data_IF_820290529873
#
_entry.id   IF_820290529873
#
_cell.length_a   1.000
_cell.length_b   1.000
_cell.length_c   1.000
_cell.angle_alpha   90.00
_cell.angle_beta   90.00
_cell.angle_gamma   90.00
#
_symmetry.space_group_name_H-M   'P 1'
#
loop_
_entity.id
_entity.type
_entity.pdbx_description
1 polymer ?
#
# COMPACT_ATOMS: atom_id res chain seq x y z
N UNK A 1 -3.24 -15.88 44.73
CA UNK A 1 -3.56 -15.56 43.96
C UNK A 1 -2.70 -15.46 43.18
N UNK A 2 -2.40 -16.04 42.17
CA UNK A 2 -1.69 -16.62 40.92
C UNK A 2 -1.97 -15.64 40.00
N UNK A 3 -1.05 -14.82 39.50
CA UNK A 3 -0.66 -14.16 38.17
C UNK A 3 -0.39 -14.63 37.05
N UNK A 4 -1.13 -15.67 36.28
CA UNK A 4 -0.36 -16.40 35.40
C UNK A 4 -1.07 -15.72 34.19
N UNK A 5 -1.32 -14.71 34.08
CA UNK A 5 -2.10 -14.01 32.71
C UNK A 5 -1.42 -12.87 32.26
N UNK A 6 0.28 -12.47 32.72
CA UNK A 6 0.89 -11.66 31.80
C UNK A 6 1.49 -11.99 30.40
N UNK A 7 1.71 -13.23 30.00
CA UNK A 7 1.88 -13.34 28.97
C UNK A 7 1.35 -12.90 27.51
N UNK A 8 -0.19 -12.63 27.47
CA UNK A 8 -1.11 -11.82 26.36
C UNK A 8 -0.47 -10.42 26.05
N UNK A 9 -0.14 -9.85 26.60
CA UNK A 9 0.22 -8.53 26.89
C UNK A 9 0.78 -7.57 26.08
N UNK A 10 2.60 -8.28 26.42
CA UNK A 10 3.62 -8.17 25.09
C UNK A 10 3.22 -8.48 23.88
N UNK A 11 1.96 -9.62 23.22
CA UNK A 11 1.76 -9.67 21.81
C UNK A 11 0.47 -8.89 21.25
N UNK A 12 -0.63 -8.07 22.31
CA UNK A 12 -1.22 -7.36 22.43
C UNK A 12 -1.06 -6.10 21.70
N UNK A 13 0.23 -5.81 22.13
CA UNK A 13 1.11 -4.27 22.42
C UNK A 13 1.74 -4.41 20.63
N UNK A 14 2.22 -5.76 20.07
CA UNK A 14 3.09 -5.65 19.22
C UNK A 14 1.74 -5.76 18.24
N UNK A 15 0.72 -6.68 18.70
CA UNK A 15 -0.51 -6.20 17.54
C UNK A 15 -1.02 -5.04 16.88
N UNK A 16 -1.04 -4.60 18.31
CA UNK A 16 -1.39 -2.93 18.29
C UNK A 16 -1.00 -2.12 17.34
N UNK A 17 0.50 -1.98 18.21
CA UNK A 17 1.45 -0.97 16.81
C UNK A 17 1.64 -1.48 15.45
N UNK A 18 1.47 -2.75 15.10
CA UNK A 18 1.53 -3.70 13.85
C UNK A 18 0.19 -2.61 13.16
N UNK A 19 -1.20 -2.61 13.90
CA UNK A 19 -2.69 -2.22 13.30
C UNK A 19 -2.19 -0.86 12.94
N UNK A 20 -1.17 -0.30 14.16
CA UNK A 20 -1.58 0.90 13.84
C UNK A 20 -1.00 1.51 12.67
N UNK A 21 0.58 0.73 12.48
CA UNK A 21 1.10 1.00 11.14
C UNK A 21 0.33 0.25 9.69
N UNK A 22 -0.56 -0.04 9.84
CA UNK A 22 -1.23 -0.81 8.51
C UNK A 22 -2.18 0.10 8.37
N UNK A 23 -3.20 0.68 9.50
CA UNK A 23 -4.20 1.59 8.88
C UNK A 23 -3.19 3.28 8.31
N UNK A 24 -2.26 3.62 9.26
CA UNK A 24 -1.12 4.80 8.41
C UNK A 24 -0.62 4.58 6.97
N UNK A 25 -0.31 3.27 6.74
CA UNK A 25 0.15 3.03 5.36
C UNK A 25 -0.79 3.32 4.58
N UNK A 26 -2.26 2.74 4.89
CA UNK A 26 -3.69 2.56 4.16
C UNK A 26 -3.45 3.90 3.72
N UNK A 27 -3.78 5.33 4.48
CA UNK A 27 -4.57 6.18 4.74
C UNK A 27 -3.23 6.67 3.64
N UNK A 28 -1.92 6.81 3.74
CA UNK A 28 -0.47 7.30 2.22
C UNK A 28 -1.10 6.64 1.54
N UNK A 29 -1.28 5.14 1.08
CA UNK A 29 -1.74 4.58 -0.10
C UNK A 29 -2.98 5.04 -0.90
N UNK A 30 -4.10 6.03 0.11
CA UNK A 30 -5.09 5.77 -0.29
C UNK A 30 -4.91 7.83 -0.98
N UNK A 31 -4.41 8.31 0.04
CA UNK A 31 -4.01 9.78 -0.25
C UNK A 31 -3.03 10.21 -2.05
N UNK A 32 -2.61 8.68 -2.15
CA UNK A 32 -1.57 8.87 -3.48
C UNK A 32 -2.80 8.23 -4.34
N UNK A 33 -3.62 7.64 -4.26
CA UNK A 33 -4.46 7.35 -4.85
C UNK A 33 -5.57 8.11 -5.35
N UNK A 34 -6.17 9.23 -4.49
CA UNK A 34 -7.10 10.36 -4.80
C UNK A 34 -6.52 11.11 -5.36
N UNK A 35 -5.32 11.50 -4.92
CA UNK A 35 -4.59 12.57 -5.64
C UNK A 35 -4.24 11.70 -7.34
N UNK A 36 -3.56 10.26 -7.52
CA UNK A 36 -3.74 9.93 -9.09
C UNK A 36 -4.94 9.60 -10.06
N UNK A 37 -5.74 9.70 -8.68
CA UNK A 37 -7.44 9.87 -9.65
C UNK A 37 -7.81 11.12 -10.00
N UNK A 38 -7.49 12.13 -9.63
CA UNK A 38 -7.93 13.49 -9.57
C UNK A 38 -6.96 13.87 -10.59
N UNK A 39 -5.48 13.75 -10.82
CA UNK A 39 -4.81 13.98 -11.92
C UNK A 39 -4.59 13.36 -12.60
N UNK A 40 -4.87 12.34 -13.44
CA UNK A 40 -5.55 11.52 -14.49
C UNK A 40 -4.17 10.89 -14.97
N UNK A 41 -3.38 10.66 -13.72
CA UNK A 41 -2.43 9.82 -13.59
C UNK A 41 -2.15 8.31 -14.67
N UNK A 42 -1.31 8.33 -15.43
CA UNK A 42 -1.33 6.79 -15.99
C UNK A 42 -0.76 5.88 -14.54
N UNK A 43 -1.37 4.85 -15.34
CA UNK A 43 -0.46 3.78 -14.06
C UNK A 43 0.81 3.61 -13.93
N UNK A 44 1.97 3.90 -14.67
CA UNK A 44 3.16 4.08 -14.58
C UNK A 44 3.63 5.34 -13.54
N UNK A 45 3.08 6.27 -13.37
CA UNK A 45 2.71 7.69 -12.70
C UNK A 45 2.49 7.15 -10.99
N UNK A 46 1.08 6.75 -10.89
CA UNK A 46 0.97 6.03 -9.93
C UNK A 46 1.98 5.19 -8.96
N UNK A 47 2.38 4.67 -9.92
CA UNK A 47 3.67 3.07 -9.83
C UNK A 47 4.97 4.43 -9.10
N UNK A 48 5.34 5.32 -10.00
CA UNK A 48 6.38 5.85 -9.25
C UNK A 48 5.92 6.76 -8.42
N UNK A 49 5.09 7.56 -7.90
CA UNK A 49 4.25 8.49 -6.89
C UNK A 49 4.70 7.74 -5.66
N UNK A 50 4.12 6.29 -5.73
CA UNK A 50 3.80 5.09 -4.72
C UNK A 50 5.77 5.21 -3.84
N UNK A 51 6.75 4.79 -5.11
CA UNK A 51 7.97 4.77 -4.81
C UNK A 51 8.43 5.90 -4.17
N UNK A 52 8.03 7.35 -4.40
CA UNK A 52 8.68 8.22 -4.06
C UNK A 52 8.48 8.16 -2.05
N UNK A 53 7.09 7.77 -2.33
CA UNK A 53 6.55 7.48 -1.10
C UNK A 53 7.33 6.90 -0.22
N UNK A 54 7.09 6.07 -0.75
CA UNK A 54 8.56 4.37 -0.50
C UNK A 54 9.61 5.17 0.56
N UNK A 55 10.30 5.69 -0.41
CA UNK A 55 11.78 6.49 -0.09
C UNK A 55 11.36 7.45 0.38
N UNK A 56 10.90 8.23 0.65
CA UNK A 56 10.42 9.48 1.87
C UNK A 56 10.38 8.62 3.48
N UNK A 57 9.33 8.12 3.19
CA UNK A 57 9.12 7.40 4.85
C UNK A 57 10.14 6.72 4.82
N UNK A 58 11.35 5.95 4.09
CA UNK A 58 12.23 4.94 4.50
C UNK A 58 13.55 5.92 4.97
N UNK A 59 13.45 7.03 4.01
CA UNK A 59 14.76 7.92 5.02
C UNK A 59 14.51 8.65 6.14
N UNK A 60 12.94 8.84 6.48
CA UNK A 60 12.60 9.49 7.67
C UNK A 60 12.18 8.70 8.77
N UNK A 61 11.94 7.59 8.99
CA UNK A 61 11.56 6.70 9.28
C UNK A 61 12.51 5.32 10.19
N UNK A 62 13.16 4.97 8.79
CA UNK A 62 13.72 4.13 8.87
C UNK A 62 13.76 2.71 8.28
N UNK A 63 14.36 2.03 7.36
CA UNK A 63 13.77 1.00 6.49
C UNK A 63 12.92 -0.10 7.55
N UNK A 64 13.15 -0.51 8.87
CA UNK A 64 12.55 -1.36 9.50
C UNK A 64 11.41 -0.87 10.23
N UNK A 65 11.09 0.35 10.33
CA UNK A 65 10.20 0.59 10.56
C UNK A 65 9.11 0.02 10.34
N UNK A 66 7.52 -0.37 11.06
CA UNK A 66 6.60 -0.67 11.04
C UNK A 66 5.75 -0.16 9.83
N UNK A 67 5.87 0.97 9.71
CA UNK A 67 5.19 1.89 8.96
C UNK A 67 5.49 1.77 7.18
N UNK A 68 6.76 1.80 7.42
CA UNK A 68 7.32 1.74 5.80
C UNK A 68 7.08 0.27 5.52
N UNK A 69 7.24 -0.87 6.44
CA UNK A 69 7.23 -2.40 6.18
C UNK A 69 5.91 -2.37 5.66
N UNK A 70 4.44 -2.06 5.79
CA UNK A 70 3.50 -2.10 5.76
C UNK A 70 2.71 -1.38 4.92
N UNK A 71 3.95 -0.27 4.39
CA UNK A 71 3.22 0.45 3.50
C UNK A 71 4.20 -0.18 2.19
N UNK A 72 5.35 -0.78 1.91
CA UNK A 72 5.78 -1.35 1.24
C UNK A 72 4.65 -2.90 0.76
N UNK A 73 4.55 -3.62 1.58
CA UNK A 73 3.29 -4.48 1.40
C UNK A 73 2.15 -3.75 0.82
N UNK A 74 1.76 -2.84 0.99
CA UNK A 74 0.42 -2.19 0.63
C UNK A 74 0.68 -2.05 -0.58
N UNK A 75 2.04 -0.94 -1.66
CA UNK A 75 2.62 -0.89 -2.70
C UNK A 75 2.26 -2.43 -3.31
N UNK A 76 3.18 -3.32 -2.77
CA UNK A 76 3.23 -5.12 -3.79
C UNK A 76 2.29 -5.10 -3.82
N UNK A 77 1.08 -5.30 -3.06
CA UNK A 77 -0.52 -5.48 -3.39
C UNK A 77 -0.86 -4.91 -4.19
N UNK A 78 -1.05 -3.21 -4.29
CA UNK A 78 -1.65 -2.64 -5.45
C UNK A 78 -1.22 -2.66 -6.65
N UNK A 79 0.74 -2.83 -6.95
CA UNK A 79 1.26 -3.26 -8.07
C UNK A 79 0.56 -4.59 -8.67
N UNK A 80 0.60 -5.45 -8.05
CA UNK A 80 -0.20 -6.82 -7.98
C UNK A 80 -1.23 -6.51 -9.14
N UNK A 81 -2.16 -5.95 -8.32
CA UNK A 81 -3.55 -5.76 -8.77
C UNK A 81 -3.63 -4.84 -10.35
N UNK A 82 -2.57 -3.64 -9.98
CA UNK A 82 -2.97 -2.96 -11.35
C UNK A 82 -2.01 -3.83 -12.55
N UNK A 83 -1.23 -4.98 -12.36
CA UNK A 83 -0.96 -5.98 -13.22
C UNK A 83 -1.68 -7.06 -13.73
N UNK A 84 -2.44 -7.47 -13.01
CA UNK A 84 -3.54 -8.25 -12.85
C UNK A 84 -5.14 -7.76 -13.65
N UNK A 85 -4.92 -6.61 -13.39
CA UNK A 85 -6.31 -6.20 -14.05
C UNK A 85 -6.13 -6.22 -15.53
N UNK A 86 -7.63 -6.49 -15.88
CA UNK A 86 -8.35 -7.11 -17.25
C UNK A 86 -8.74 -5.69 -18.19
N UNK A 87 -8.57 -4.73 -17.15
CA UNK A 87 -9.29 -3.49 -18.39
C UNK A 87 -7.77 -2.46 -18.60
N UNK A 88 -6.48 -3.08 -19.28
CA UNK A 88 -5.85 -3.11 -19.99
C UNK A 88 -5.62 -3.63 -21.43
N UNK A 89 -6.45 -4.72 -21.52
CA UNK A 89 -6.02 -5.64 -22.74
C UNK A 89 -7.61 -5.67 -23.39
N UNK A 90 -8.57 -5.52 -22.99
CA UNK A 90 -10.18 -5.44 -23.34
C UNK A 90 -10.33 -4.00 -24.79
N UNK A 91 -9.54 -2.75 -24.01
CA UNK A 91 -10.16 -2.11 -25.07
C UNK A 91 -9.06 -2.01 -26.15
N UNK A 92 -8.31 -2.75 -26.79
CA UNK A 92 -7.65 -2.94 -27.98
C UNK A 92 -8.52 -3.85 -28.86
N UNK A 93 -9.19 -4.67 -28.56
CA UNK A 93 -10.10 -5.89 -28.98
C UNK A 93 -11.57 -5.37 -30.03
N UNK A 94 -11.42 -4.19 -28.81
CA UNK A 94 -13.36 -3.44 -29.04
C UNK A 94 -12.87 -2.50 -30.63
N UNK A 95 -11.76 -1.98 -30.05
CA UNK A 95 -11.96 -0.99 -31.32
C UNK A 95 -10.79 -1.79 -33.05
N UNK A 96 -10.72 -2.57 -33.03
CA UNK A 96 -10.24 -3.16 -33.78
C UNK A 96 -11.39 -4.09 -34.65
N UNK A 97 -12.66 -4.63 -33.92
CA UNK A 97 -13.54 -5.40 -34.46
C UNK A 97 -14.43 -4.34 -34.81
N UNK A 98 -14.42 -2.82 -35.12
CA UNK A 98 -15.37 -2.00 -35.76
C UNK A 98 -14.98 -1.73 -37.09
N UNK A 99 -13.64 -2.26 -38.43
CA UNK A 99 -13.73 -1.90 -39.45
C UNK A 99 -14.16 -3.02 -40.80
#
# INVERSE_FOLDING_TARGET
MSFSNLSGVPQLAKDVERLKAEVEAQQLVTEVLVHGLFSEFTRTQLLAGLEIAYRELAVGLGENNGVVLAFAEQQDRLRSLLVTSPSHAERLETETSTL
#
